data_IF_340875302370
#
_entry.id   IF_340875302370
#
_cell.length_a   1.000
_cell.length_b   1.000
_cell.length_c   1.000
_cell.angle_alpha   90.00
_cell.angle_beta   90.00
_cell.angle_gamma   90.00
#
_symmetry.space_group_name_H-M   'P 1'
#
loop_
_entity.id
_entity.type
_entity.pdbx_description
1 polymer ?
#
# COMPACT_ATOMS: atom_id res chain seq x y z
N UNK A 1 29.73 -5.02 38.22
CA UNK A 1 30.29 -4.44 36.40
C UNK A 1 28.93 -4.68 35.79
N UNK A 2 28.05 -3.55 35.63
CA UNK A 2 27.06 -3.25 34.56
C UNK A 2 27.33 -3.23 33.34
N UNK A 3 27.24 -4.83 32.28
CA UNK A 3 27.35 -4.36 31.46
C UNK A 3 26.67 -3.49 30.50
N UNK A 4 27.10 -2.19 30.19
CA UNK A 4 26.68 -1.07 29.04
C UNK A 4 26.05 -1.85 27.87
N UNK A 5 25.10 -2.26 27.25
CA UNK A 5 23.90 -2.20 26.35
C UNK A 5 24.47 -0.82 25.54
N UNK A 6 25.16 -1.40 24.56
CA UNK A 6 25.44 -0.24 23.29
C UNK A 6 24.06 -0.01 22.40
N UNK A 7 23.30 1.13 22.13
CA UNK A 7 22.36 1.02 21.44
C UNK A 7 22.83 0.14 20.19
N UNK A 8 21.31 -0.81 19.87
CA UNK A 8 21.47 -1.31 18.23
C UNK A 8 21.30 -0.03 17.47
N UNK A 9 21.93 -0.11 16.44
CA UNK A 9 22.08 0.51 14.81
C UNK A 9 20.24 0.34 14.24
N UNK A 10 19.77 1.11 14.00
CA UNK A 10 18.56 0.81 13.21
C UNK A 10 18.71 -0.53 11.84
N UNK A 11 20.02 -0.35 11.51
CA UNK A 11 20.39 -1.76 10.47
C UNK A 11 20.49 -3.36 11.42
N UNK A 12 20.93 -3.30 12.62
CA UNK A 12 20.36 -4.43 13.30
C UNK A 12 19.35 -4.57 14.08
N UNK A 13 18.21 -3.92 14.12
CA UNK A 13 16.69 -3.92 14.45
C UNK A 13 16.03 -4.51 13.03
N UNK A 14 16.36 -3.81 12.07
CA UNK A 14 16.13 -4.49 11.17
C UNK A 14 16.61 -5.66 10.43
N UNK A 15 17.68 -6.27 10.50
CA UNK A 15 18.62 -7.42 10.81
C UNK A 15 17.63 -8.91 11.58
N UNK A 16 17.35 -8.12 12.85
CA UNK A 16 16.80 -9.12 13.69
C UNK A 16 15.13 -8.76 13.68
N UNK A 17 13.94 -8.54 12.94
CA UNK A 17 13.21 -8.87 12.27
C UNK A 17 13.12 -9.36 11.60
N UNK A 18 14.12 -9.47 10.56
CA UNK A 18 14.30 -10.19 8.98
C UNK A 18 15.02 -11.71 9.70
N UNK A 19 14.99 -11.71 10.75
CA UNK A 19 15.80 -13.31 11.46
C UNK A 19 14.20 -13.55 11.70
N UNK A 20 13.15 -13.39 12.17
CA UNK A 20 11.80 -13.91 11.79
C UNK A 20 11.48 -14.15 10.49
N UNK A 21 11.34 -15.13 9.98
CA UNK A 21 10.87 -15.65 8.52
C UNK A 21 9.57 -15.33 8.67
N UNK A 22 8.88 -14.15 8.45
CA UNK A 22 7.87 -13.53 7.93
C UNK A 22 7.24 -14.44 7.06
N UNK A 23 5.75 -15.44 6.84
CA UNK A 23 5.40 -16.18 5.91
C UNK A 23 5.16 -15.12 4.81
N UNK A 24 4.85 -15.40 3.81
CA UNK A 24 3.94 -14.92 2.65
C UNK A 24 2.54 -15.14 3.42
N UNK A 25 1.65 -13.86 3.42
CA UNK A 25 0.38 -13.43 3.65
C UNK A 25 -0.60 -13.62 2.46
N UNK A 26 -1.72 -14.05 2.20
CA UNK A 26 -2.77 -13.80 1.42
C UNK A 26 -3.46 -12.86 1.69
N UNK A 27 -3.74 -11.98 0.62
CA UNK A 27 -4.99 -10.54 1.22
C UNK A 27 -6.30 -11.19 0.93
N UNK A 28 -6.57 -12.26 0.47
CA UNK A 28 -7.97 -12.57 -0.24
C UNK A 28 -8.79 -13.08 0.75
N UNK A 29 -9.94 -13.42 0.89
CA UNK A 29 -10.86 -14.10 1.98
C UNK A 29 -10.64 -15.55 1.35
N UNK A 30 -11.01 -16.14 -0.10
CA UNK A 30 -10.83 -16.98 -0.79
C UNK A 30 -10.21 -17.19 -1.52
N UNK A 31 -9.34 -18.39 -1.24
CA UNK A 31 -8.06 -18.88 -2.52
C UNK A 31 -8.64 -19.11 -3.96
N UNK A 32 -9.93 -19.47 -4.09
CA UNK A 32 -10.45 -19.70 -5.28
C UNK A 32 -11.74 -19.42 -5.30
N UNK A 33 -12.20 -18.41 -6.57
CA UNK A 33 -13.83 -17.64 -6.75
C UNK A 33 -14.52 -18.87 -6.03
N UNK A 34 -15.38 -17.79 -5.32
CA UNK A 34 -16.55 -18.40 -4.61
C UNK A 34 -17.16 -18.41 -6.17
N UNK A 35 -18.43 -19.72 -6.21
CA UNK A 35 -19.17 -19.68 -7.09
C UNK A 35 -20.56 -19.03 -7.15
N UNK A 36 -20.98 -19.18 -5.79
CA UNK A 36 -22.20 -18.98 -5.08
C UNK A 36 -22.07 -17.20 -5.15
N UNK A 37 -21.18 -16.45 -5.57
CA UNK A 37 -20.99 -15.11 -5.32
C UNK A 37 -21.20 -14.28 -7.05
N UNK A 38 -21.34 -13.17 -7.01
CA UNK A 38 -21.50 -12.39 -8.51
C UNK A 38 -20.02 -12.38 -8.41
N UNK A 39 -19.46 -12.51 -9.59
CA UNK A 39 -18.17 -12.49 -10.33
C UNK A 39 -18.48 -11.05 -10.93
N UNK A 40 -17.36 -10.08 -10.51
CA UNK A 40 -16.67 -8.59 -10.96
C UNK A 40 -16.34 -7.80 -10.18
N UNK A 41 -15.72 -7.01 -10.75
CA UNK A 41 -15.04 -6.01 -9.46
C UNK A 41 -15.84 -5.16 -9.03
N UNK A 42 -16.39 -4.55 -8.29
CA UNK A 42 -16.94 -3.98 -7.12
C UNK A 42 -15.90 -2.83 -6.58
N UNK A 43 -16.40 -1.54 -6.87
CA UNK A 43 -15.68 -0.56 -6.64
C UNK A 43 -16.38 -0.28 -4.72
N UNK A 44 -15.18 0.79 -3.95
CA UNK A 44 -15.26 1.00 -2.24
C UNK A 44 -14.78 2.33 -2.73
N UNK A 45 -15.14 4.13 -2.50
CA UNK A 45 -14.14 4.66 -2.82
C UNK A 45 -14.05 5.29 -1.28
N UNK A 46 -13.01 6.32 -0.46
CA UNK A 46 -12.59 6.38 0.48
C UNK A 46 -13.28 8.39 -0.06
N UNK A 47 -14.10 8.48 1.53
CA UNK A 47 -14.16 10.08 1.23
C UNK A 47 -12.94 11.22 0.97
N UNK A 48 -13.65 11.52 -0.22
CA UNK A 48 -12.26 13.05 -0.22
C UNK A 48 -11.99 13.81 0.97
N UNK A 49 -10.87 13.87 1.31
CA UNK A 49 -10.76 14.80 2.34
C UNK A 49 -9.62 15.31 2.02
N UNK A 50 -9.40 17.06 2.31
CA UNK A 50 -8.29 18.12 1.83
C UNK A 50 -7.45 18.15 3.05
N UNK A 51 -7.52 17.89 4.85
CA UNK A 51 -7.18 17.43 5.23
C UNK A 51 -6.15 16.47 4.82
N UNK A 52 -5.93 14.90 4.60
CA UNK A 52 -5.28 14.27 4.33
C UNK A 52 -4.73 14.83 2.81
N UNK A 53 -5.48 15.16 1.96
CA UNK A 53 -4.38 16.02 1.05
C UNK A 53 -3.29 16.35 1.20
N UNK A 54 -3.57 17.62 2.03
CA UNK A 54 -2.39 18.81 2.70
C UNK A 54 -1.65 17.75 3.49
N UNK A 55 -1.93 16.80 4.03
CA UNK A 55 -0.95 16.08 5.25
C UNK A 55 -0.15 15.02 4.04
N UNK A 56 -0.64 14.46 2.61
CA UNK A 56 0.35 14.02 2.33
C UNK A 56 1.41 14.69 1.75
N UNK A 57 1.01 15.52 0.85
CA UNK A 57 1.85 16.76 0.30
C UNK A 57 3.03 17.11 1.44
N UNK A 58 2.51 17.48 2.62
CA UNK A 58 3.41 17.90 3.51
C UNK A 58 3.93 17.01 4.03
N UNK A 59 4.11 15.94 3.94
CA UNK A 59 4.56 14.68 4.81
C UNK A 59 5.75 14.36 3.45
N UNK A 60 5.18 14.33 2.17
CA UNK A 60 6.41 13.85 0.69
C UNK A 60 7.52 15.04 0.88
N UNK A 61 7.00 16.17 1.13
CA UNK A 61 8.07 17.45 1.28
C UNK A 61 8.91 17.19 2.28
N UNK A 62 8.63 16.92 3.57
CA UNK A 62 9.21 16.98 4.55
C UNK A 62 10.10 15.43 4.85
N UNK A 63 9.92 14.67 4.37
CA UNK A 63 10.06 13.32 4.32
C UNK A 63 11.34 13.15 3.09
N UNK A 64 10.71 13.86 2.07
CA UNK A 64 11.88 13.67 1.02
C UNK A 64 11.30 12.46 0.17
N UNK A 65 10.15 12.05 0.83
CA UNK A 65 9.80 10.24 -0.16
C UNK A 65 8.59 10.71 -1.14
N UNK A 66 8.88 9.93 -1.77
CA UNK A 66 7.69 10.12 -3.32
C UNK A 66 6.90 9.63 -2.41
N UNK A 67 5.61 10.16 -3.08
CA UNK A 67 3.89 9.88 -2.55
C UNK A 67 4.01 8.41 -2.75
N UNK A 68 4.40 7.65 -4.63
CA UNK A 68 3.46 6.19 -3.59
C UNK A 68 4.49 5.53 -2.78
N UNK A 69 5.65 5.49 -2.41
CA UNK A 69 6.69 5.01 -1.27
C UNK A 69 6.00 5.36 -0.01
N UNK A 70 4.79 6.67 0.55
CA UNK A 70 4.13 6.57 1.60
C UNK A 70 3.02 6.05 1.52
N UNK A 71 2.02 6.16 0.23
CA UNK A 71 0.83 5.19 0.24
C UNK A 71 1.35 3.81 0.41
N UNK A 72 2.51 2.98 -0.39
CA UNK A 72 2.84 1.88 -0.12
C UNK A 72 2.94 1.49 1.33
N UNK A 73 3.45 2.21 2.43
CA UNK A 73 3.87 2.40 3.21
C UNK A 73 2.76 2.42 4.31
N UNK A 74 1.69 3.16 4.07
CA UNK A 74 0.43 3.03 4.36
C UNK A 74 -0.54 2.12 4.63
N UNK A 75 -0.04 1.59 3.22
CA UNK A 75 -1.20 0.11 2.64
C UNK A 75 -0.33 -0.75 3.53
N UNK A 76 0.45 -1.05 3.77
CA UNK A 76 1.67 -2.44 4.83
C UNK A 76 0.97 -2.11 5.91
N UNK A 77 0.89 -0.77 6.42
CA UNK A 77 0.87 -1.03 8.24
C UNK A 77 -0.90 -1.19 7.86
N UNK A 78 -2.07 -0.75 7.16
CA UNK A 78 -3.09 -1.50 6.91
C UNK A 78 -3.85 -2.77 6.88
N UNK A 79 -2.73 -3.31 6.18
CA UNK A 79 -3.15 -4.75 5.70
C UNK A 79 -2.16 -5.46 7.26
N UNK A 80 -1.49 -5.09 7.88
CA UNK A 80 -0.69 -5.84 9.12
C UNK A 80 -1.93 -5.57 10.04
N UNK A 81 -2.53 -4.47 10.12
CA UNK A 81 -3.65 -4.16 11.03
C UNK A 81 -5.15 -4.97 11.20
N UNK A 82 -5.51 -5.02 10.00
CA UNK A 82 -6.46 -5.52 9.53
C UNK A 82 -6.46 -7.01 9.20
N UNK A 83 -5.13 -7.66 8.37
CA UNK A 83 -5.37 -8.50 7.88
C UNK A 83 -4.26 -9.73 9.00
N UNK A 84 -3.14 -9.14 9.40
CA UNK A 84 -2.29 -9.16 10.16
C UNK A 84 -0.73 -9.35 9.46
N UNK A 85 0.20 -10.02 10.09
CA UNK A 85 1.72 -9.45 10.19
C UNK A 85 2.26 -10.49 8.81
N UNK A 86 2.99 -10.45 8.25
CA UNK A 86 3.72 -10.91 7.38
C UNK A 86 4.31 -10.19 5.59
N UNK A 87 4.67 -10.99 4.70
CA UNK A 87 5.02 -10.45 3.51
C UNK A 87 3.66 -10.67 2.61
N UNK A 88 3.52 -9.30 2.06
CA UNK A 88 2.74 -9.19 0.96
C UNK A 88 3.70 -9.23 -0.51
N UNK A 89 3.01 -9.65 -1.47
CA UNK A 89 3.66 -9.18 -2.94
C UNK A 89 2.45 -8.47 -3.10
N UNK A 90 2.69 -7.12 -3.39
CA UNK A 90 1.88 -6.07 -4.03
C UNK A 90 2.81 -5.21 -5.48
N UNK A 91 1.81 -5.73 -6.95
CA UNK A 91 2.40 -5.18 -8.01
C UNK A 91 2.40 -3.49 -8.23
N UNK A 92 3.00 -2.50 -8.20
CA UNK A 92 3.12 -1.31 -7.82
C UNK A 92 3.65 -0.18 -9.44
N UNK A 93 2.28 0.39 -9.99
CA UNK A 93 2.35 1.34 -10.67
C UNK A 93 2.66 2.91 -10.23
N UNK A 94 3.91 2.95 -10.36
CA UNK A 94 3.89 4.79 -9.97
C UNK A 94 3.23 5.91 -10.84
N UNK A 95 3.22 6.92 -10.60
CA UNK A 95 3.52 8.35 -11.28
C UNK A 95 4.42 8.16 -12.50
N UNK A 96 5.55 7.75 -12.58
CA UNK A 96 6.75 7.37 -13.20
C UNK A 96 6.44 6.77 -14.48
N UNK A 97 5.28 6.02 -14.44
CA UNK A 97 4.61 4.56 -15.30
C UNK A 97 5.46 3.44 -15.48
N UNK A 98 6.50 3.37 -14.23
CA UNK A 98 6.77 1.69 -14.48
C UNK A 98 5.79 1.05 -13.90
N UNK A 99 5.47 -0.23 -14.38
CA UNK A 99 4.99 -1.36 -13.39
C UNK A 99 5.84 -2.43 -12.75
N UNK A 100 5.89 -2.71 -11.54
CA UNK A 100 6.90 -3.01 -10.64
C UNK A 100 5.94 -4.46 -10.34
N UNK A 101 6.19 -5.65 -10.88
CA UNK A 101 5.59 -7.04 -10.34
C UNK A 101 6.27 -7.66 -8.42
N UNK A 102 4.95 -8.36 -8.07
CA UNK A 102 5.29 -8.64 -6.69
C UNK A 102 6.52 -7.88 -5.85
N UNK A 103 6.41 -6.61 -5.86
CA UNK A 103 7.36 -6.23 -4.67
C UNK A 103 7.06 -6.31 -3.32
N UNK A 104 8.18 -7.51 -2.88
CA UNK A 104 8.09 -7.83 -1.19
C UNK A 104 7.75 -6.76 -0.27
N UNK A 105 6.66 -6.57 0.41
CA UNK A 105 6.17 -5.44 1.10
C UNK A 105 5.85 -6.03 2.74
N UNK A 106 7.05 -5.83 3.36
CA UNK A 106 6.59 -6.26 5.26
C UNK A 106 5.62 -5.54 5.31
N UNK A 107 4.55 -6.53 5.86
CA UNK A 107 3.27 -6.05 6.26
C UNK A 107 3.59 -6.24 8.26
N UNK A 108 3.90 -5.20 8.83
CA UNK A 108 3.85 -5.05 10.48
C UNK A 108 3.21 -4.39 10.86
N UNK A 109 3.09 -4.33 12.57
CA UNK A 109 2.45 -3.61 13.53
C UNK A 109 3.33 -2.43 13.91
N UNK A 110 2.57 -1.10 14.75
CA UNK A 110 3.67 -0.33 15.27
C UNK A 110 4.32 -1.24 16.41
N UNK A 111 3.62 -2.20 16.92
CA UNK A 111 4.43 -2.93 17.99
C UNK A 111 5.85 -3.52 17.53
N UNK A 112 6.28 -3.92 16.44
CA UNK A 112 7.36 -4.31 15.26
C UNK A 112 8.22 -3.67 14.69
N UNK A 113 7.43 -2.69 14.50
CA UNK A 113 8.48 -1.55 13.25
C UNK A 113 7.40 0.17 13.61
N UNK A 114 7.78 0.96 13.76
CA UNK A 114 7.93 2.04 13.52
C UNK A 114 7.80 2.80 12.34
N UNK A 115 6.94 3.88 12.17
CA UNK A 115 6.45 4.27 10.57
C UNK A 115 8.24 4.66 9.44
N UNK A 116 8.86 5.41 10.23
CA UNK A 116 10.18 5.08 9.63
C UNK A 116 11.04 3.96 9.24
N UNK A 117 11.17 2.77 10.10
CA UNK A 117 11.43 1.37 9.67
C UNK A 117 10.44 0.87 8.33
N UNK A 118 8.97 1.29 8.28
CA UNK A 118 8.69 0.60 7.48
C UNK A 118 8.58 1.46 6.25
N UNK A 119 8.64 2.95 6.12
CA UNK A 119 9.16 3.36 4.96
C UNK A 119 10.47 3.16 4.35
N UNK A 120 11.55 3.06 5.23
CA UNK A 120 12.56 2.88 4.51
C UNK A 120 12.91 1.54 3.94
N UNK A 121 12.06 0.32 4.87
CA UNK A 121 11.87 -1.20 4.22
C UNK A 121 11.12 -0.71 2.83
N UNK A 122 10.17 -0.30 2.79
CA UNK A 122 9.09 0.06 1.44
C UNK A 122 10.52 0.88 0.37
N UNK A 123 11.22 1.72 0.36
CA UNK A 123 11.89 2.03 -0.19
C UNK A 123 13.20 1.14 -0.82
N UNK A 124 13.50 0.63 -0.10
CA UNK A 124 14.79 -0.60 -0.41
C UNK A 124 14.10 -1.57 -1.02
N UNK A 125 12.69 -1.88 -0.82
CA UNK A 125 11.86 -3.15 -1.65
C UNK A 125 11.86 -2.70 -3.27
N UNK A 126 11.25 -0.99 -3.55
CA UNK A 126 11.03 -0.42 -4.41
C UNK A 126 12.74 -0.25 -5.26
N UNK A 127 13.60 -0.06 -4.74
CA UNK A 127 14.58 0.13 -5.17
C UNK A 127 15.61 -1.04 -6.00
N UNK A 128 14.85 -2.36 -5.08
CA UNK A 128 15.68 -3.75 -5.61
C UNK A 128 14.55 -4.22 -6.74
N UNK A 129 13.37 -4.12 -6.92
CA UNK A 129 12.30 -4.54 -7.74
C UNK A 129 13.04 -4.45 -9.31
N UNK A 130 12.20 -5.29 -9.90
CA UNK A 130 12.10 -5.58 -11.70
C UNK A 130 11.04 -4.87 -12.11
N UNK A 131 11.17 -4.25 -13.15
CA UNK A 131 9.94 -4.17 -14.28
C UNK A 131 9.22 -5.80 -14.46
N UNK A 132 8.06 -5.57 -14.58
CA UNK A 132 7.35 -6.89 -15.06
C UNK A 132 8.06 -7.53 -16.26
N UNK A 133 8.17 -8.73 -15.60
CA UNK A 133 8.05 -9.97 -16.34
C UNK A 133 7.26 -11.27 -16.51
N UNK A 134 6.16 -10.98 -15.43
CA UNK A 134 6.04 -12.26 -15.43
C UNK A 134 4.24 -12.51 -15.86
N UNK A 135 3.73 -13.68 -15.66
CA UNK A 135 2.74 -14.46 -16.34
C UNK A 135 1.76 -14.47 -14.79
N UNK A 136 2.49 -14.33 -13.71
CA UNK A 136 1.78 -14.37 -12.78
C UNK A 136 1.46 -12.84 -12.18
N UNK A 137 0.21 -12.39 -11.68
CA UNK A 137 0.41 -11.57 -10.46
C UNK A 137 0.22 -10.92 -9.29
N UNK A 138 0.30 -10.76 -8.57
CA UNK A 138 0.09 -10.42 -7.18
C UNK A 138 -1.66 -10.29 -7.15
N UNK A 139 -2.06 -10.44 -5.69
CA UNK A 139 -3.47 -10.53 -5.47
C UNK A 139 -3.15 -9.27 -5.00
N UNK A 140 -2.46 -7.94 -5.00
CA UNK A 140 -3.04 -6.44 -4.64
C UNK A 140 -2.51 -5.69 -5.65
N UNK A 141 -2.54 -4.74 -6.14
CA UNK A 141 -2.09 -4.04 -7.02
C UNK A 141 -2.34 -2.39 -6.27
N UNK A 142 -1.24 -1.74 -6.00
CA UNK A 142 -0.97 -0.41 -6.04
C UNK A 142 -0.99 0.39 -7.46
N UNK A 143 -2.20 1.19 -7.31
CA UNK A 143 -2.11 2.39 -9.01
C UNK A 143 -2.03 3.57 -8.53
N UNK A 144 -1.11 4.02 -8.56
CA UNK A 144 -0.87 5.41 -8.31
C UNK A 144 -0.83 6.29 -10.05
N UNK A 145 -1.90 6.92 -9.96
CA UNK A 145 -2.19 7.71 -11.13
C UNK A 145 -1.30 9.06 -11.19
N UNK A 146 -0.95 9.55 -10.28
CA UNK A 146 -0.80 10.93 -10.07
C UNK A 146 -1.92 12.09 -10.36
N UNK A 147 -1.83 13.13 -11.21
CA UNK A 147 -2.62 14.52 -11.37
C UNK A 147 -3.43 13.37 -12.55
N UNK A 148 -4.45 13.33 -12.54
CA UNK A 148 -5.55 13.20 -13.63
C UNK A 148 -5.96 14.43 -14.37
N UNK A 149 -5.92 14.54 -15.42
CA UNK A 149 -6.74 15.66 -16.27
C UNK A 149 -8.50 15.68 -15.94
N UNK A 150 -8.79 16.37 -15.40
CA UNK A 150 -10.59 16.56 -15.77
C UNK A 150 -11.05 16.20 -17.11
N UNK A 151 -10.74 16.69 -17.99
CA UNK A 151 -11.40 16.92 -19.50
C UNK A 151 -10.83 16.09 -20.94
N UNK A 152 -9.65 14.96 -20.62
CA UNK A 152 -9.43 14.33 -21.24
C UNK A 152 -9.47 12.90 -21.61
N UNK A 153 -10.29 12.45 -20.33
CA UNK A 153 -10.80 11.06 -20.57
C UNK A 153 -12.08 10.74 -20.87
N UNK A 154 -12.31 9.74 -21.86
CA UNK A 154 -13.88 9.19 -22.28
C UNK A 154 -14.68 9.07 -21.14
N UNK A 155 -14.21 8.40 -20.26
CA UNK A 155 -14.68 7.82 -19.11
C UNK A 155 -13.60 8.09 -17.75
N UNK A 156 -14.61 8.67 -16.76
CA UNK A 156 -14.11 9.16 -15.50
C UNK A 156 -12.95 7.59 -14.84
N UNK A 157 -11.63 8.34 -14.67
CA UNK A 157 -10.97 7.44 -13.84
C UNK A 157 -11.74 6.41 -12.97
N UNK A 158 -12.39 7.20 -12.31
CA UNK A 158 -13.28 5.94 -10.89
C UNK A 158 -14.13 5.13 -11.44
N UNK A 159 -14.67 5.13 -13.03
CA UNK A 159 -15.55 4.43 -13.34
C UNK A 159 -14.84 3.56 -14.56
N UNK A 160 -14.03 3.37 -14.11
CA UNK A 160 -12.74 2.27 -15.26
C UNK A 160 -12.56 1.03 -14.43
N UNK A 161 -13.00 -0.19 -14.93
CA UNK A 161 -12.78 -1.06 -13.79
C UNK A 161 -11.56 -1.35 -14.14
N UNK A 162 -10.65 -1.77 -13.26
CA UNK A 162 -8.99 -2.82 -13.35
C UNK A 162 -9.20 -3.54 -14.81
N UNK A 163 -8.53 -3.82 -15.41
CA UNK A 163 -8.32 -4.50 -16.77
C UNK A 163 -6.86 -5.41 -16.46
N UNK A 164 -6.43 -5.95 -15.49
CA UNK A 164 -4.94 -6.46 -14.85
C UNK A 164 -5.37 -7.62 -14.78
N UNK A 165 -6.51 -8.06 -13.51
CA UNK A 165 -6.70 -9.15 -13.55
C UNK A 165 -6.37 -9.49 -11.59
N UNK A 166 -5.83 -8.15 -10.85
CA UNK A 166 -5.84 -8.45 -9.46
C UNK A 166 -7.06 -8.53 -8.71
N UNK A 167 -7.26 -9.27 -7.90
CA UNK A 167 -7.92 -9.26 -6.64
C UNK A 167 -8.67 -8.50 -5.96
N UNK A 168 -7.48 -7.34 -5.84
CA UNK A 168 -7.66 -6.06 -5.09
C UNK A 168 -6.89 -4.87 -5.87
N UNK A 169 -6.90 -4.04 -6.20
CA UNK A 169 -6.51 -2.32 -6.80
C UNK A 169 -6.53 -1.57 -5.64
N UNK A 170 -6.05 -0.95 -5.15
CA UNK A 170 -6.00 0.44 -4.67
C UNK A 170 -5.69 1.37 -5.52
N UNK A 171 -6.47 2.16 -6.39
CA UNK A 171 -6.41 3.23 -6.88
C UNK A 171 -6.05 4.18 -6.31
N UNK A 172 -4.45 5.38 -6.23
CA UNK A 172 -4.90 6.89 -5.98
C UNK A 172 -4.79 7.52 -7.00
N UNK A 173 -5.64 8.53 -7.18
CA UNK A 173 -5.11 9.67 -8.17
C UNK A 173 -5.86 11.22 -7.62
N UNK A 174 -5.26 11.66 -8.06
CA UNK A 174 -5.49 13.53 -8.19
C UNK A 174 -6.18 14.27 -9.14
N UNK A 175 -8.00 15.01 -8.76
CA UNK A 175 -8.52 16.05 -9.59
C UNK A 175 -8.64 16.86 -8.93
N UNK A 176 -8.73 18.22 -9.30
CA UNK A 176 -9.01 19.78 -8.44
C UNK A 176 -8.17 19.65 -7.20
N UNK A 177 -7.25 19.19 -7.70
CA UNK A 177 -5.79 19.37 -6.19
C UNK A 177 -6.26 18.21 -4.77
N UNK A 178 -7.74 17.41 -5.33
CA UNK A 178 -8.01 16.53 -4.60
C UNK A 178 -7.32 15.56 -4.11
N UNK A 179 -6.67 14.23 -3.02
CA UNK A 179 -6.62 12.91 -3.38
C UNK A 179 -7.56 12.31 -3.48
N UNK A 180 -7.86 11.45 -4.33
CA UNK A 180 -8.96 10.18 -4.40
C UNK A 180 -8.38 8.92 -4.21
N UNK A 181 -9.38 8.03 -3.52
CA UNK A 181 -8.69 6.84 -3.21
C UNK A 181 -10.22 5.75 -3.09
N UNK A 182 -9.47 5.29 -4.04
CA UNK A 182 -10.82 4.04 -4.85
C UNK A 182 -10.13 2.66 -4.63
N UNK A 183 -10.65 1.67 -4.16
CA UNK A 183 -10.72 0.49 -3.84
C UNK A 183 -11.79 -0.99 -4.75
N UNK A 184 -10.85 -1.47 -5.94
CA UNK A 184 -11.40 -2.30 -6.11
C UNK A 184 -11.14 -3.61 -6.10
N UNK A 185 -12.17 -4.10 -6.10
CA UNK A 185 -11.84 -5.91 -5.58
C UNK A 185 -13.18 -6.61 -6.24
N UNK A 186 -12.32 -8.11 -6.77
CA UNK A 186 -13.26 -8.68 -7.14
C UNK A 186 -13.99 -9.96 -5.96
N UNK A 187 -15.80 -9.30 -5.79
CA UNK A 187 -16.49 -10.00 -4.94
C UNK A 187 -16.49 -11.58 -4.74
N UNK A 188 -15.68 -12.14 -5.81
CA UNK A 188 -15.77 -13.68 -5.64
C UNK A 188 -14.18 -14.34 -4.62
N UNK A 189 -13.47 -13.13 -4.36
CA UNK A 189 -12.28 -13.25 -3.64
C UNK A 189 -12.33 -12.54 -2.21
N UNK A 190 -13.31 -11.36 -2.16
CA UNK A 190 -13.52 -10.80 -0.73
C UNK A 190 -14.53 -10.29 -0.16
N UNK A 191 -15.09 -10.76 1.21
CA UNK A 191 -16.13 -10.16 1.75
C UNK A 191 -16.04 -8.70 1.76
N UNK A 192 -17.11 -7.85 1.00
CA UNK A 192 -17.21 -6.64 1.50
C UNK A 192 -16.68 -6.23 2.31
N UNK A 193 -17.23 -6.73 3.47
CA UNK A 193 -16.69 -6.11 5.42
C UNK A 193 -14.97 -5.75 5.37
N UNK A 194 -14.39 -7.06 4.48
CA UNK A 194 -12.55 -6.80 4.51
C UNK A 194 -12.44 -5.56 3.83
N UNK A 195 -12.73 -5.40 2.88
CA UNK A 195 -12.37 -4.53 1.73
C UNK A 195 -12.83 -3.16 2.87
N UNK A 196 -14.08 -2.76 3.37
CA UNK A 196 -14.48 -1.79 3.71
C UNK A 196 -13.65 -1.35 5.12
N UNK A 197 -13.13 -2.63 5.63
CA UNK A 197 -12.12 -2.60 6.95
C UNK A 197 -10.75 -1.80 6.86
N UNK A 198 -10.64 -2.11 5.51
CA UNK A 198 -8.90 -1.95 4.97
C UNK A 198 -8.98 -0.20 4.41
N UNK A 199 -10.23 0.36 4.03
CA UNK A 199 -10.96 1.90 3.27
C UNK A 199 -10.97 2.33 4.71
N UNK A 200 -11.31 1.55 5.98
CA UNK A 200 -11.24 2.36 7.10
C UNK A 200 -10.08 2.72 7.78
N UNK A 201 -9.36 1.73 7.76
CA UNK A 201 -7.91 1.98 8.34
C UNK A 201 -6.81 2.34 7.77
N UNK A 202 -6.97 2.78 6.56
CA UNK A 202 -6.22 3.68 5.77
C UNK A 202 -6.02 4.71 5.89
N UNK A 203 -6.51 5.84 5.62
CA UNK A 203 -5.95 7.05 6.19
C UNK A 203 -5.68 7.47 7.45
N UNK A 204 -5.89 6.27 8.49
CA UNK A 204 -5.02 6.25 9.98
C UNK A 204 -3.87 5.91 9.72
N UNK A 205 -3.39 5.08 8.84
CA UNK A 205 -2.36 4.32 8.37
C UNK A 205 -1.28 5.29 7.95
N UNK A 206 -2.09 6.51 7.72
CA UNK A 206 -1.29 7.40 6.26
C UNK A 206 -1.11 8.29 7.06
N UNK A 207 -1.81 8.42 8.19
CA UNK A 207 -1.59 9.58 9.65
C UNK A 207 -0.60 9.07 9.64
N UNK A 208 -0.64 7.79 10.87
CA UNK A 208 0.89 7.62 11.23
C UNK A 208 2.18 7.63 10.52
N UNK A 209 1.90 6.75 9.01
CA UNK A 209 2.80 7.49 8.11
C UNK A 209 3.86 8.55 8.31
N UNK A 210 2.67 9.73 7.80
CA UNK A 210 3.24 10.80 7.36
C UNK A 210 2.96 11.34 8.95
N UNK A 211 3.29 11.46 9.94
CA UNK A 211 2.94 12.34 11.58
C UNK A 211 4.38 11.91 12.00
N UNK A 212 4.55 10.36 11.98
CA UNK A 212 5.51 9.68 13.55
C UNK A 212 6.85 9.63 12.49
N UNK A 213 6.80 9.53 10.98
CA UNK A 213 8.05 8.95 10.05
C UNK A 213 9.27 9.98 10.27
N UNK A 214 10.53 9.70 10.23
CA UNK A 214 11.72 10.94 10.06
C UNK A 214 12.26 10.70 8.76
N UNK A 215 12.76 11.65 8.49
CA UNK A 215 13.26 12.27 6.89
C UNK A 215 14.78 11.15 6.99
N UNK A 216 14.51 10.39 5.96
CA UNK A 216 15.74 9.50 5.74
C UNK A 216 16.80 10.00 5.39
N UNK A 217 18.03 10.64 6.01
CA UNK A 217 18.87 11.38 5.54
C UNK A 217 20.25 10.47 4.99
#
# INVERSE_FOLDING_TARGET
>A
MVASQLPMTANEAFKSVTEFALATIHVVDYDAPDSSRPAGMVRLSTPDNEELTAELDGASEWLGAPTDELLLAALARTIATTLGEGIVPIDVASERGSLLDAVPIMCVTAAQADATAILRGVHGALASATERSADEMSEVYLNYLGQVPDSSIPVPVQETPPGLGHALEMRVYRTQGLVHIDWWYDASHFEPYTVEELAEQFPRALYEMTTDALPTV
#
